data_IF_345050905170
#
_entry.id   IF_345050905170
#
_cell.length_a   1.000
_cell.length_b   1.000
_cell.length_c   1.000
_cell.angle_alpha   90.00
_cell.angle_beta   90.00
_cell.angle_gamma   90.00
#
_symmetry.space_group_name_H-M   'P 1'
#
loop_
_entity.id
_entity.type
_entity.pdbx_description
1 polymer ?
#
# COMPACT_ATOMS: atom_id res chain seq x y z
N UNK A 1 -12.53 -5.14 12.94
CA UNK A 1 -12.55 -6.87 12.41
C UNK A 1 -12.23 -8.17 13.77
N UNK A 2 -11.92 -7.67 14.73
CA UNK A 2 -11.69 -8.43 15.78
C UNK A 2 -12.72 -8.32 17.15
N UNK A 3 -13.25 -6.57 17.41
CA UNK A 3 -13.89 -6.04 18.17
C UNK A 3 -15.47 -7.04 17.57
N UNK A 4 -16.15 -6.96 18.67
CA UNK A 4 -17.54 -6.85 18.61
C UNK A 4 -18.37 -6.35 17.77
N UNK A 5 -18.97 -6.47 16.51
CA UNK A 5 -19.21 -5.50 15.70
C UNK A 5 -20.53 -5.15 16.68
N UNK A 6 -20.79 -3.23 15.80
CA UNK A 6 -22.07 -2.96 16.37
C UNK A 6 -22.13 -2.57 15.53
N UNK A 7 -24.01 -3.53 15.37
CA UNK A 7 -25.25 -3.68 14.31
C UNK A 7 -25.54 -2.26 14.38
N UNK A 8 -25.76 -1.95 12.84
CA UNK A 8 -27.06 -1.50 12.46
C UNK A 8 -28.36 -2.15 12.79
N UNK A 9 -29.60 -1.29 12.73
CA UNK A 9 -31.05 -2.06 12.54
C UNK A 9 -31.18 -3.00 11.61
N UNK A 10 -30.69 -2.44 9.94
CA UNK A 10 -30.69 -3.13 8.90
C UNK A 10 -29.81 -4.61 8.95
N UNK A 11 -28.48 -4.28 9.61
CA UNK A 11 -27.81 -5.43 9.53
C UNK A 11 -28.11 -6.63 11.09
N UNK A 12 -28.76 -5.94 11.88
CA UNK A 12 -29.92 -6.53 12.57
C UNK A 12 -30.62 -7.80 12.14
N UNK A 13 -31.62 -6.55 11.25
CA UNK A 13 -32.36 -7.70 10.46
C UNK A 13 -31.96 -8.73 9.61
N UNK A 14 -30.39 -8.55 8.67
CA UNK A 14 -29.77 -9.41 8.06
C UNK A 14 -29.34 -10.58 8.63
N UNK A 15 -28.67 -9.95 9.63
CA UNK A 15 -27.19 -10.88 10.17
C UNK A 15 -28.31 -11.98 11.57
N UNK A 16 -29.16 -11.70 11.93
CA UNK A 16 -30.16 -12.53 12.75
C UNK A 16 -31.44 -12.99 11.94
N UNK A 17 -31.56 -12.84 11.00
CA UNK A 17 -33.01 -13.83 10.00
C UNK A 17 -32.09 -15.24 9.76
N UNK A 18 -33.20 -15.65 9.66
CA UNK A 18 -32.50 -16.83 9.51
C UNK A 18 -33.68 -17.40 8.14
N UNK A 19 -32.33 -18.55 7.42
CA UNK A 19 -32.90 -19.10 6.21
C UNK A 19 -33.72 -20.54 6.77
N UNK A 20 -34.33 -21.07 5.90
CA UNK A 20 -35.01 -22.59 6.00
C UNK A 20 -33.92 -23.58 6.59
N UNK A 21 -33.13 -23.77 6.15
CA UNK A 21 -31.84 -24.74 6.65
C UNK A 21 -31.11 -23.90 8.57
N UNK A 22 -31.15 -22.80 8.65
CA UNK A 22 -30.82 -22.47 9.92
C UNK A 22 -32.63 -22.46 11.05
N UNK A 23 -33.30 -22.37 10.52
CA UNK A 23 -34.42 -22.41 11.21
C UNK A 23 -34.70 -23.62 11.51
N UNK A 24 -34.29 -24.75 10.50
CA UNK A 24 -34.44 -26.34 11.52
C UNK A 24 -33.63 -26.75 12.37
N UNK A 25 -32.41 -25.66 12.78
CA UNK A 25 -31.68 -25.98 13.82
C UNK A 25 -31.86 -25.04 15.39
N UNK A 26 -32.10 -24.11 14.83
CA UNK A 26 -32.90 -22.85 15.67
C UNK A 26 -34.08 -23.62 16.50
N UNK A 27 -34.99 -24.74 15.87
CA UNK A 27 -36.27 -25.04 16.15
C UNK A 27 -35.63 -26.09 17.66
N UNK A 28 -34.41 -26.89 17.17
CA UNK A 28 -34.14 -27.48 18.49
C UNK A 28 -33.96 -27.06 19.64
N UNK A 29 -33.79 -25.74 19.98
CA UNK A 29 -33.71 -24.79 20.72
C UNK A 29 -34.82 -24.63 21.50
N UNK A 30 -34.78 -24.78 22.80
CA UNK A 30 -36.21 -24.96 23.74
C UNK A 30 -36.86 -23.84 24.16
N UNK A 31 -35.71 -23.10 24.82
CA UNK A 31 -36.18 -22.25 26.26
C UNK A 31 -35.26 -20.74 25.64
N UNK A 32 -36.21 -19.64 25.60
CA UNK A 32 -36.14 -18.47 25.32
C UNK A 32 -35.13 -17.76 25.52
N UNK A 33 -34.48 -18.20 27.15
CA UNK A 33 -32.69 -17.84 26.76
C UNK A 33 -31.47 -18.44 26.07
N UNK A 34 -32.20 -19.83 26.00
CA UNK A 34 -31.50 -20.51 25.57
C UNK A 34 -30.82 -20.28 23.03
N UNK A 35 -32.62 -19.83 23.21
CA UNK A 35 -33.08 -19.06 21.51
C UNK A 35 -32.34 -18.18 21.25
N UNK A 36 -32.66 -17.44 22.14
CA UNK A 36 -31.26 -15.57 22.07
C UNK A 36 -30.15 -16.14 21.92
N UNK A 37 -29.53 -16.72 23.19
CA UNK A 37 -28.24 -17.53 23.09
C UNK A 37 -27.73 -17.89 21.44
N UNK A 38 -28.29 -18.53 21.27
CA UNK A 38 -28.43 -19.30 19.68
C UNK A 38 -27.87 -18.39 18.92
N UNK A 39 -28.99 -17.43 18.88
CA UNK A 39 -29.25 -16.29 17.47
C UNK A 39 -28.48 -15.35 17.59
N UNK A 40 -27.76 -14.62 18.66
CA UNK A 40 -26.57 -13.74 18.95
C UNK A 40 -25.51 -15.10 18.53
N UNK A 41 -24.83 -15.68 18.69
CA UNK A 41 -23.98 -16.60 18.19
C UNK A 41 -23.54 -16.71 16.57
N UNK A 42 -24.65 -16.78 16.24
CA UNK A 42 -25.19 -17.54 14.84
C UNK A 42 -25.09 -15.99 13.77
N UNK A 43 -25.79 -15.09 14.04
CA UNK A 43 -25.57 -13.69 13.97
C UNK A 43 -24.22 -12.92 13.70
N UNK A 44 -23.62 -12.99 14.93
CA UNK A 44 -22.05 -12.58 14.88
C UNK A 44 -21.06 -13.39 14.40
N UNK A 45 -21.57 -15.15 14.08
CA UNK A 45 -20.67 -15.60 13.20
C UNK A 45 -20.66 -15.58 11.92
N UNK A 46 -22.46 -15.19 11.46
CA UNK A 46 -22.47 -14.77 9.93
C UNK A 46 -21.48 -13.06 9.76
N UNK A 47 -22.11 -12.55 10.77
CA UNK A 47 -21.14 -10.75 10.33
C UNK A 47 -19.82 -10.90 10.22
N UNK A 48 -18.86 -11.84 11.05
CA UNK A 48 -17.17 -12.05 11.38
C UNK A 48 -16.77 -13.53 11.48
N UNK A 49 -17.15 -14.04 10.89
CA UNK A 49 -16.65 -15.98 11.00
C UNK A 49 -15.83 -16.04 12.30
N UNK A 50 -16.65 -15.40 13.55
CA UNK A 50 -15.55 -16.00 15.00
C UNK A 50 -16.84 -15.92 15.70
N UNK A 51 -16.57 -16.96 16.48
CA UNK A 51 -17.56 -16.46 18.20
C UNK A 51 -16.83 -15.53 19.38
N UNK A 52 -17.74 -14.93 19.73
CA UNK A 52 -17.42 -13.57 20.89
C UNK A 52 -17.75 -14.45 22.20
N UNK A 53 -17.33 -13.88 23.15
CA UNK A 53 -17.92 -13.99 24.50
C UNK A 53 -19.80 -13.40 24.83
N UNK A 54 -20.42 -13.93 25.29
CA UNK A 54 -21.80 -13.31 25.29
C UNK A 54 -22.03 -12.20 26.78
N UNK A 55 -22.04 -10.72 26.48
CA UNK A 55 -21.76 -10.15 27.53
C UNK A 55 -22.98 -9.22 27.41
N UNK A 56 -24.12 -9.22 28.31
CA UNK A 56 -24.73 -9.05 28.43
C UNK A 56 -25.38 -7.44 28.23
N UNK A 57 -24.46 -6.28 28.62
CA UNK A 57 -24.49 -5.34 29.66
C UNK A 57 -23.67 -4.71 27.29
N UNK A 58 -22.97 -5.21 26.99
CA UNK A 58 -22.33 -5.01 25.69
C UNK A 58 -23.31 -5.32 24.38
N UNK A 59 -24.01 -6.25 24.87
CA UNK A 59 -24.49 -6.76 23.40
C UNK A 59 -26.26 -6.04 24.07
N UNK A 60 -26.27 -5.29 24.75
CA UNK A 60 -27.94 -5.04 25.09
C UNK A 60 -28.66 -4.69 24.20
N UNK A 61 -28.81 -3.63 22.82
CA UNK A 61 -29.04 -3.57 21.91
C UNK A 61 -29.40 -5.11 21.25
N UNK A 62 -28.71 -5.48 20.92
CA UNK A 62 -28.82 -6.69 19.93
C UNK A 62 -29.97 -7.96 21.10
N UNK A 63 -29.95 -7.92 22.08
CA UNK A 63 -30.68 -8.92 23.13
C UNK A 63 -31.94 -7.90 23.07
N UNK A 64 -32.10 -7.04 22.94
CA UNK A 64 -33.47 -6.12 22.74
C UNK A 64 -34.24 -6.51 21.94
N UNK A 65 -33.24 -6.50 20.84
CA UNK A 65 -34.24 -6.43 19.31
C UNK A 65 -34.62 -8.15 19.12
N UNK A 66 -34.10 -9.05 19.72
CA UNK A 66 -34.22 -10.71 19.55
C UNK A 66 -35.23 -10.63 20.36
N UNK A 67 -35.34 -10.12 22.02
CA UNK A 67 -36.64 -10.53 22.63
C UNK A 67 -37.58 -10.09 22.03
N UNK A 68 -37.97 -8.98 21.32
CA UNK A 68 -38.89 -8.19 20.86
C UNK A 68 -38.95 -9.16 19.75
N UNK A 69 -38.49 -9.47 18.75
CA UNK A 69 -38.87 -10.29 17.48
C UNK A 69 -39.21 -11.86 17.99
N UNK A 70 -38.93 -12.42 19.31
CA UNK A 70 -38.78 -13.32 19.48
C UNK A 70 -40.36 -13.47 20.36
N UNK A 71 -40.65 -11.98 20.42
CA UNK A 71 -41.82 -11.77 21.67
C UNK A 71 -41.69 -12.83 22.95
N UNK A 72 -40.71 -12.98 23.33
CA UNK A 72 -40.67 -13.77 24.76
C UNK A 72 -39.84 -12.53 25.76
N UNK A 73 -39.62 -13.00 26.92
CA UNK A 73 -39.52 -12.58 28.89
C UNK A 73 -38.06 -13.35 28.78
N UNK A 74 -37.02 -12.21 28.95
CA UNK A 74 -35.88 -13.07 29.40
C UNK A 74 -35.15 -12.12 30.27
N UNK A 75 -34.53 -12.88 31.37
CA UNK A 75 -33.58 -12.07 32.41
C UNK A 75 -32.31 -12.29 32.20
N UNK A 76 -31.58 -13.15 31.77
CA UNK A 76 -30.12 -13.63 31.48
C UNK A 76 -30.13 -14.00 30.44
N UNK A 77 -29.25 -13.93 29.23
CA UNK A 77 -28.69 -15.27 27.98
C UNK A 77 -27.16 -15.81 28.39
N UNK A 78 -26.77 -15.92 29.51
CA UNK A 78 -26.03 -16.81 30.01
C UNK A 78 -26.53 -18.32 29.88
N UNK A 79 -25.41 -18.80 29.14
CA UNK A 79 -25.80 -20.49 29.63
C UNK A 79 -24.55 -21.25 29.74
N UNK A 80 -24.46 -22.64 29.99
CA UNK A 80 -23.70 -23.16 30.35
C UNK A 80 -22.61 -23.41 29.40
N UNK A 81 -21.61 -24.29 30.25
CA UNK A 81 -20.42 -23.97 29.33
C UNK A 81 -20.65 -25.14 27.91
N UNK A 82 -21.50 -26.50 28.20
CA UNK A 82 -21.74 -27.15 27.63
C UNK A 82 -22.95 -26.84 26.58
N UNK A 83 -23.79 -25.92 26.73
CA UNK A 83 -25.19 -25.57 26.02
C UNK A 83 -24.17 -24.64 25.20
N UNK A 84 -22.99 -23.72 25.01
CA UNK A 84 -22.80 -22.71 24.12
C UNK A 84 -21.54 -23.96 23.26
N UNK A 85 -20.92 -24.76 23.78
CA UNK A 85 -19.95 -25.71 22.65
C UNK A 85 -21.40 -26.47 21.74
N UNK A 86 -21.86 -27.15 22.03
CA UNK A 86 -23.08 -27.24 21.45
C UNK A 86 -23.55 -26.51 20.59
N UNK A 87 -24.07 -25.08 20.58
CA UNK A 87 -24.91 -24.13 19.81
C UNK A 87 -23.73 -23.92 18.86
N UNK A 88 -22.18 -24.19 19.24
CA UNK A 88 -21.35 -23.37 18.27
C UNK A 88 -21.03 -24.84 17.48
N UNK A 89 -20.88 -25.95 17.73
CA UNK A 89 -21.16 -26.64 16.81
C UNK A 89 -21.98 -27.09 15.83
N UNK A 90 -23.01 -26.55 16.21
CA UNK A 90 -24.23 -26.46 14.89
C UNK A 90 -24.09 -25.54 14.40
N UNK A 91 -23.58 -23.75 14.44
CA UNK A 91 -23.29 -23.12 13.95
C UNK A 91 -22.21 -23.98 12.88
N UNK A 92 -20.79 -23.94 13.17
CA UNK A 92 -19.87 -24.50 12.35
C UNK A 92 -20.28 -25.70 11.34
N UNK A 93 -21.28 -26.09 11.79
CA UNK A 93 -21.95 -27.31 10.94
C UNK A 93 -22.45 -26.76 9.37
N UNK A 94 -23.56 -25.66 9.90
CA UNK A 94 -24.69 -24.98 9.66
C UNK A 94 -23.64 -24.37 7.99
N UNK A 95 -22.24 -23.73 7.89
CA UNK A 95 -21.42 -23.15 7.33
C UNK A 95 -20.80 -23.90 6.80
N UNK A 96 -20.42 -24.94 7.32
CA UNK A 96 -19.16 -25.57 7.00
C UNK A 96 -18.15 -25.55 7.51
N UNK A 97 -17.99 -24.91 8.80
CA UNK A 97 -16.48 -24.34 9.62
C UNK A 97 -15.99 -25.48 10.59
N UNK A 98 -14.86 -25.44 10.78
CA UNK A 98 -13.89 -26.05 11.41
C UNK A 98 -13.43 -25.35 12.63
N UNK A 99 -12.87 -25.86 13.80
CA UNK A 99 -12.06 -25.06 14.53
C UNK A 99 -10.75 -25.41 14.17
N UNK A 100 -9.79 -24.81 14.76
CA UNK A 100 -8.23 -24.28 14.51
C UNK A 100 -7.99 -25.90 15.02
N UNK A 101 -7.23 -26.65 14.67
CA UNK A 101 -6.62 -27.68 15.47
C UNK A 101 -5.33 -27.62 15.44
N UNK A 102 -4.72 -29.08 15.76
CA UNK A 102 -2.93 -28.40 15.72
C UNK A 102 -2.60 -28.88 14.31
N UNK A 103 -2.99 -29.54 13.47
CA UNK A 103 -2.46 -29.64 11.86
C UNK A 103 -2.60 -28.37 11.50
N UNK A 104 -3.80 -27.39 11.37
CA UNK A 104 -4.28 -26.39 11.07
C UNK A 104 -3.46 -25.08 11.52
N UNK A 105 -3.08 -25.34 12.62
CA UNK A 105 -2.01 -24.64 13.23
C UNK A 105 -0.14 -24.22 12.75
N UNK A 106 0.16 -25.91 12.13
CA UNK A 106 0.57 -25.84 11.25
C UNK A 106 0.91 -25.26 10.06
N UNK A 107 -0.07 -25.73 9.33
CA UNK A 107 -0.31 -25.35 7.93
C UNK A 107 -0.25 -23.53 8.16
N UNK A 108 -0.97 -22.76 9.06
CA UNK A 108 -0.84 -21.46 9.59
C UNK A 108 0.72 -20.85 9.97
N UNK A 109 1.33 -21.31 10.74
CA UNK A 109 2.65 -21.04 10.97
C UNK A 109 3.77 -20.84 9.73
N UNK A 110 3.54 -22.08 8.85
CA UNK A 110 4.02 -22.39 7.25
C UNK A 110 3.64 -21.25 6.74
N UNK A 111 2.46 -21.22 6.73
CA UNK A 111 1.69 -19.75 5.34
C UNK A 111 2.30 -18.55 6.20
N UNK A 112 2.38 -18.53 7.70
CA UNK A 112 2.97 -16.92 8.14
C UNK A 112 4.68 -16.65 7.76
N UNK A 113 5.07 -17.87 7.49
CA UNK A 113 6.42 -17.96 7.26
C UNK A 113 6.60 -17.20 5.53
N UNK A 114 5.69 -17.79 4.75
CA UNK A 114 5.53 -17.46 3.07
C UNK A 114 4.96 -15.96 3.06
N UNK A 115 4.22 -15.64 3.77
CA UNK A 115 3.67 -14.28 3.53
C UNK A 115 5.10 -13.40 4.19
N UNK A 116 5.39 -14.17 5.44
CA UNK A 116 6.80 -12.84 5.59
C UNK A 116 7.57 -12.58 4.75
N UNK A 117 8.42 -13.71 3.91
CA UNK A 117 9.55 -13.74 2.64
C UNK A 117 8.61 -12.71 1.67
N UNK A 118 7.07 -12.56 1.37
CA UNK A 118 6.72 -11.78 0.48
C UNK A 118 7.01 -10.30 1.06
N UNK A 119 6.95 -10.26 2.35
CA UNK A 119 6.47 -8.88 2.78
C UNK A 119 6.70 -8.81 4.61
N UNK A 120 7.68 -7.80 4.56
CA UNK A 120 8.05 -7.99 5.82
C UNK A 120 7.37 -6.70 6.65
N UNK A 121 6.21 -6.09 6.00
CA UNK A 121 4.83 -5.84 6.47
C UNK A 121 3.96 -6.61 7.52
N UNK A 122 3.76 -5.55 8.72
CA UNK A 122 3.23 -6.88 9.86
C UNK A 122 1.55 -7.40 9.45
N UNK A 123 0.85 -6.23 9.01
CA UNK A 123 -0.33 -5.84 7.89
C UNK A 123 -0.66 -6.65 7.14
N UNK A 124 0.44 -6.98 6.32
CA UNK A 124 0.05 -7.76 5.01
C UNK A 124 0.16 -8.87 5.60
N UNK A 125 1.04 -9.90 6.32
CA UNK A 125 1.07 -11.33 6.85
C UNK A 125 -0.05 -11.26 7.43
N UNK A 126 -0.82 -10.31 8.31
CA UNK A 126 -2.29 -10.60 9.17
C UNK A 126 -3.48 -10.97 8.15
N UNK A 127 -2.81 -9.97 6.99
CA UNK A 127 -4.02 -10.26 5.93
C UNK A 127 -4.15 -11.54 5.22
N UNK A 128 -3.23 -12.19 4.72
CA UNK A 128 -2.86 -13.09 4.04
C UNK A 128 -3.50 -14.11 5.06
N UNK A 129 -2.92 -14.24 6.71
CA UNK A 129 -3.60 -15.63 7.33
C UNK A 129 -4.95 -15.54 7.50
N UNK A 130 -5.63 -13.92 7.74
CA UNK A 130 -7.02 -14.08 7.17
C UNK A 130 -7.83 -14.73 6.46
N UNK A 131 -7.19 -14.34 5.16
CA UNK A 131 -7.96 -14.85 4.16
C UNK A 131 -7.37 -16.10 3.69
N UNK A 132 -6.59 -16.86 4.22
CA UNK A 132 -6.00 -18.21 4.53
C UNK A 132 -7.16 -19.05 5.12
N UNK A 133 -7.07 -18.74 6.49
CA UNK A 133 -8.08 -19.24 7.24
C UNK A 133 -9.60 -19.19 6.81
N UNK A 134 -9.69 -17.81 6.11
CA UNK A 134 -11.61 -18.09 5.44
C UNK A 134 -11.64 -18.97 4.65
N UNK A 135 -10.91 -19.33 3.69
CA UNK A 135 -10.82 -19.91 2.67
C UNK A 135 -10.88 -21.37 2.49
N UNK A 136 -10.03 -21.72 3.99
CA UNK A 136 -9.90 -23.06 3.95
C UNK A 136 -11.58 -23.23 5.50
N UNK A 137 -12.03 -22.31 5.04
CA UNK A 137 -13.26 -22.16 6.42
C UNK A 137 -13.12 -22.77 7.93
N UNK A 138 -12.21 -22.00 7.86
CA UNK A 138 -11.41 -22.42 9.81
C UNK A 138 -12.12 -21.07 10.45
N UNK A 139 -12.69 -21.09 11.68
CA UNK A 139 -12.74 -20.08 12.50
C UNK A 139 -11.67 -19.26 13.02
N UNK A 140 -11.81 -18.12 12.93
CA UNK A 140 -10.77 -17.12 13.30
C UNK A 140 -10.50 -16.97 14.86
N UNK A 141 -9.44 -17.58 14.56
CA UNK A 141 -8.63 -17.49 16.11
C UNK A 141 -8.70 -15.96 17.08
N UNK A 142 -8.36 -15.90 17.88
CA UNK A 142 -8.29 -14.88 18.63
C UNK A 142 -6.92 -13.42 18.20
N UNK A 143 -7.40 -12.57 17.96
CA UNK A 143 -5.95 -11.31 17.54
C UNK A 143 -4.56 -11.85 18.49
N UNK A 144 -4.73 -11.68 19.15
CA UNK A 144 -3.58 -12.20 20.00
C UNK A 144 -2.53 -13.22 19.74
N UNK A 145 -3.27 -14.21 19.53
CA UNK A 145 -2.96 -15.30 18.89
C UNK A 145 -2.40 -15.51 17.35
N UNK A 146 -3.26 -14.52 16.45
CA UNK A 146 -2.79 -13.99 15.24
C UNK A 146 -1.39 -13.41 15.31
N UNK A 147 -1.53 -12.08 16.28
CA UNK A 147 -0.65 -11.59 16.03
C UNK A 147 1.17 -12.27 16.43
N UNK A 148 0.30 -13.14 17.70
CA UNK A 148 1.79 -14.21 17.78
C UNK A 148 2.69 -15.00 16.42
N UNK A 149 1.71 -15.55 16.00
CA UNK A 149 2.05 -16.15 14.44
C UNK A 149 2.81 -15.26 14.02
N UNK A 150 2.24 -13.90 13.42
CA UNK A 150 2.98 -12.85 12.72
C UNK A 150 4.17 -12.18 13.18
N UNK A 151 4.57 -12.22 14.51
CA UNK A 151 5.66 -11.74 15.33
C UNK A 151 6.57 -12.45 14.87
N UNK A 152 6.42 -13.89 15.58
CA UNK A 152 7.22 -15.35 15.20
C UNK A 152 7.92 -15.57 13.51
N UNK A 153 6.90 -15.65 12.53
CA UNK A 153 7.30 -15.46 11.37
C UNK A 153 8.26 -14.05 11.15
N UNK A 154 7.78 -13.28 11.17
CA UNK A 154 8.83 -12.08 11.16
C UNK A 154 9.70 -11.90 11.99
N UNK A 155 10.04 -12.49 12.97
CA UNK A 155 11.44 -12.68 13.61
C UNK A 155 12.11 -13.35 12.82
N UNK A 156 11.45 -14.73 12.79
CA UNK A 156 12.63 -15.59 12.32
C UNK A 156 12.84 -15.00 10.44
N UNK A 157 12.33 -14.68 9.66
CA UNK A 157 12.94 -14.20 8.40
C UNK A 157 14.10 -12.75 8.50
N UNK A 158 13.93 -11.96 9.59
CA UNK A 158 14.74 -10.98 10.20
C UNK A 158 16.10 -11.56 10.05
N UNK A 159 15.79 -12.87 11.22
CA UNK A 159 16.81 -13.20 11.73
C UNK A 159 17.74 -14.25 10.32
N UNK A 160 17.64 -15.03 9.89
CA UNK A 160 17.60 -15.56 8.14
C UNK A 160 18.43 -14.43 7.47
N UNK A 161 17.58 -13.39 7.04
CA UNK A 161 18.16 -12.13 6.47
C UNK A 161 19.34 -11.60 6.82
N UNK A 162 19.20 -11.47 8.38
CA UNK A 162 20.81 -10.99 9.25
C UNK A 162 21.75 -12.09 8.71
N UNK A 163 21.51 -13.15 9.01
CA UNK A 163 22.61 -14.91 8.94
C UNK A 163 23.33 -14.10 7.41
N UNK A 164 21.91 -14.13 6.42
CA UNK A 164 22.22 -13.88 4.93
C UNK A 164 23.28 -13.04 4.61
N UNK A 165 22.49 -11.80 5.07
CA UNK A 165 23.64 -10.21 5.29
C UNK A 165 25.00 -10.53 5.89
N UNK A 166 25.20 -11.34 6.65
CA UNK A 166 26.64 -11.64 7.38
C UNK A 166 27.42 -12.43 6.46
N UNK A 167 26.69 -13.29 6.40
CA UNK A 167 27.83 -14.40 4.83
C UNK A 167 28.07 -13.34 3.21
N UNK A 168 27.11 -12.67 2.62
CA UNK A 168 27.61 -12.26 1.88
C UNK A 168 28.55 -11.22 1.82
N UNK A 169 28.55 -10.33 2.95
CA UNK A 169 29.08 -8.92 3.01
C UNK A 169 30.56 -8.84 3.59
N UNK A 170 31.20 -8.23 2.90
CA UNK A 170 32.89 -8.43 2.84
C UNK A 170 33.26 -7.54 3.97
N UNK A 171 34.33 -7.64 4.25
CA UNK A 171 34.85 -6.20 5.70
C UNK A 171 34.68 -4.76 4.67
N UNK A 172 34.98 -5.07 3.74
CA UNK A 172 34.91 -3.06 2.74
C UNK A 172 33.09 -2.52 3.04
N UNK A 173 32.21 -3.83 2.05
CA UNK A 173 30.89 -3.67 2.35
C UNK A 173 30.50 -2.40 3.15
N UNK A 174 31.05 -3.63 4.45
CA UNK A 174 30.51 -3.16 6.14
C UNK A 174 30.63 -1.68 6.56
N UNK A 175 32.55 -1.53 5.67
CA UNK A 175 32.68 -0.16 6.38
C UNK A 175 32.46 0.86 5.35
N UNK A 176 31.63 1.01 4.10
CA UNK A 176 30.92 1.24 3.12
C UNK A 176 29.67 2.11 3.68
N UNK A 177 29.30 0.85 4.38
CA UNK A 177 27.58 1.16 4.99
C UNK A 177 27.42 2.00 6.50
N UNK A 178 29.01 1.48 7.55
CA UNK A 178 28.82 2.15 8.58
C UNK A 178 29.45 3.74 8.32
N UNK A 179 29.86 3.85 7.27
CA UNK A 179 30.32 5.65 6.80
C UNK A 179 28.99 6.14 6.75
N UNK A 180 27.94 5.52 5.91
CA UNK A 180 26.87 6.52 6.17
C UNK A 180 26.11 7.08 7.62
N UNK A 181 26.58 6.53 9.07
CA UNK A 181 26.09 6.51 10.21
C UNK A 181 27.51 6.90 10.81
N UNK A 182 28.55 7.97 9.98
CA UNK A 182 29.25 8.36 10.68
C UNK A 182 29.12 9.85 10.52
N UNK A 183 29.73 11.00 11.88
CA UNK A 183 29.47 12.18 12.06
C UNK A 183 30.56 12.76 11.13
N UNK A 184 30.70 13.78 9.94
CA UNK A 184 31.32 14.74 9.24
C UNK A 184 30.48 15.87 9.50
N UNK A 185 31.27 16.63 10.09
CA UNK A 185 31.66 18.24 10.25
C UNK A 185 29.60 18.37 11.31
N UNK A 186 29.18 17.58 11.69
CA UNK A 186 27.74 17.53 12.66
C UNK A 186 26.80 17.08 11.85
N UNK A 187 26.93 16.66 10.38
CA UNK A 187 25.71 16.00 9.58
C UNK A 187 26.65 14.57 9.24
N UNK A 188 25.39 13.81 9.13
CA UNK A 188 25.87 12.05 9.25
C UNK A 188 24.82 12.27 7.34
N UNK A 189 26.30 11.74 6.81
CA UNK A 189 26.00 11.27 4.79
C UNK A 189 24.47 10.90 4.72
N UNK A 190 23.76 10.00 5.80
CA UNK A 190 22.54 9.07 5.13
C UNK A 190 21.35 10.69 5.57
N UNK A 191 21.91 11.50 6.36
CA UNK A 191 20.90 12.55 6.42
C UNK A 191 20.81 13.42 5.03
N UNK A 192 22.10 13.52 4.48
CA UNK A 192 22.08 14.31 3.22
C UNK A 192 21.05 13.13 1.80
N UNK A 193 21.34 12.14 1.92
CA UNK A 193 20.68 11.31 1.00
C UNK A 193 19.04 11.16 1.58
N UNK A 194 18.59 11.29 2.73
CA UNK A 194 17.12 11.75 3.29
C UNK A 194 16.39 12.88 2.27
N UNK A 195 17.65 14.02 2.26
CA UNK A 195 16.70 14.87 1.15
C UNK A 195 16.20 14.10 0.15
N UNK A 196 14.61 14.91 -0.29
CA UNK A 196 13.97 14.78 -1.69
C UNK A 196 13.96 16.43 -2.52
N UNK A 197 14.27 15.92 -4.00
CA UNK A 197 13.80 17.12 -4.83
C UNK A 197 12.46 17.87 -4.59
N UNK A 198 12.51 18.90 -4.39
CA UNK A 198 11.82 20.37 -4.30
C UNK A 198 10.94 20.60 -5.38
N UNK A 199 11.73 21.21 -6.36
CA UNK A 199 11.51 20.81 -7.45
C UNK A 199 12.55 20.74 -9.11
N UNK A 200 12.34 21.02 -10.26
CA UNK A 200 13.22 20.70 -11.01
C UNK A 200 13.84 21.88 -11.75
N UNK A 201 13.90 22.54 -10.62
CA UNK A 201 15.14 23.59 -10.97
C UNK A 201 17.34 23.02 -11.43
N UNK A 202 17.17 23.63 -12.38
CA UNK A 202 18.74 23.21 -12.55
C UNK A 202 20.23 23.14 -11.43
N UNK A 203 19.43 23.75 -10.54
CA UNK A 203 20.84 23.70 -9.46
C UNK A 203 20.01 21.96 -8.45
N UNK A 204 19.14 21.92 -8.33
CA UNK A 204 18.61 20.90 -7.82
C UNK A 204 18.77 19.29 -8.52
N UNK A 205 18.84 19.84 -9.96
CA UNK A 205 19.31 18.53 -10.94
C UNK A 205 20.65 18.44 -10.76
N UNK A 206 21.49 19.26 -10.76
CA UNK A 206 22.86 19.03 -10.48
C UNK A 206 23.07 18.24 -9.19
N UNK A 207 22.60 18.68 -8.04
CA UNK A 207 22.87 17.92 -7.10
C UNK A 207 21.95 16.49 -6.46
N UNK A 208 20.82 16.53 -7.02
CA UNK A 208 20.70 14.91 -7.64
C UNK A 208 21.59 13.98 -8.47
N UNK A 209 22.08 14.57 -9.70
CA UNK A 209 23.39 14.19 -10.20
C UNK A 209 24.56 13.28 -9.29
N UNK A 210 24.78 14.70 -8.49
CA UNK A 210 25.81 14.24 -7.68
C UNK A 210 25.75 13.47 -6.77
N UNK A 211 24.62 13.54 -5.90
CA UNK A 211 24.24 12.30 -4.95
C UNK A 211 23.91 10.95 -5.48
N UNK A 212 23.38 10.59 -6.62
CA UNK A 212 23.28 9.58 -7.74
C UNK A 212 24.30 8.78 -7.89
N UNK A 213 25.85 9.73 -7.95
CA UNK A 213 27.26 9.31 -8.86
C UNK A 213 27.66 8.93 -7.02
N UNK A 214 27.36 9.83 -6.01
CA UNK A 214 27.88 9.19 -4.92
C UNK A 214 27.23 7.96 -4.58
N UNK A 215 26.24 8.18 -4.29
CA UNK A 215 25.10 6.39 -4.30
C UNK A 215 25.92 4.95 -5.59
N UNK A 216 26.49 5.15 -6.32
CA UNK A 216 26.50 4.62 -7.32
C UNK A 216 27.33 2.93 -6.50
N UNK A 217 28.11 3.26 -6.17
CA UNK A 217 29.30 2.17 -5.47
C UNK A 217 28.03 1.27 -4.44
N UNK A 218 27.52 2.61 -3.48
CA UNK A 218 26.70 1.61 -2.40
C UNK A 218 25.71 1.09 -3.13
N UNK A 219 24.97 1.43 -4.20
CA UNK A 219 24.00 0.71 -4.71
C UNK A 219 24.67 -0.58 -5.56
N UNK A 220 25.68 -0.41 -6.24
CA UNK A 220 26.25 -1.96 -6.67
C UNK A 220 26.27 -3.28 -5.48
N UNK A 221 26.96 -2.68 -4.36
CA UNK A 221 26.62 -3.46 -3.23
C UNK A 221 25.73 -3.96 -2.56
N UNK A 222 24.68 -3.03 -2.62
CA UNK A 222 23.29 -3.31 -1.79
C UNK A 222 22.70 -3.66 -3.06
N UNK A 223 22.43 -3.82 -4.46
CA UNK A 223 22.14 -4.60 -5.59
C UNK A 223 22.19 -5.96 -5.10
N UNK A 224 23.89 -6.68 -5.10
CA UNK A 224 24.28 -7.49 -4.83
C UNK A 224 23.80 -8.15 -3.72
N UNK A 225 23.88 -8.01 -2.86
CA UNK A 225 23.94 -8.25 -1.28
C UNK A 225 22.54 -8.80 -0.80
N UNK A 226 21.19 -7.41 -1.47
CA UNK A 226 19.95 -7.93 -1.66
C UNK A 226 19.35 -9.26 -2.46
N UNK A 227 20.21 -9.11 -3.77
CA UNK A 227 19.73 -10.54 -4.48
C UNK A 227 19.84 -11.84 -4.05
N UNK A 228 21.59 -11.54 -3.20
CA UNK A 228 21.77 -13.11 -2.88
C UNK A 228 21.18 -13.38 -1.44
N UNK A 229 20.46 -12.62 -0.98
CA UNK A 229 19.52 -12.39 0.10
C UNK A 229 18.50 -13.06 0.06
N UNK A 230 17.63 -12.74 -1.31
CA UNK A 230 16.01 -13.66 -1.69
C UNK A 230 15.56 -12.07 -1.28
N UNK A 231 16.02 -10.55 -1.00
CA UNK A 231 14.58 -10.12 -0.28
C UNK A 231 13.94 -9.35 -1.46
N UNK A 232 12.39 -9.59 -1.08
CA UNK A 232 11.46 -9.42 -2.19
C UNK A 232 11.40 -7.57 -2.06
N UNK A 233 10.80 -6.94 -3.27
CA UNK A 233 10.89 -5.79 -3.57
C UNK A 233 9.99 -4.62 -2.75
N UNK A 234 8.95 -5.64 -1.94
CA UNK A 234 8.41 -5.26 -0.77
C UNK A 234 9.06 -4.91 0.34
N UNK A 235 9.61 -6.08 0.71
CA UNK A 235 10.66 -6.29 1.78
C UNK A 235 11.47 -4.91 1.52
N UNK A 236 12.19 -4.74 0.73
CA UNK A 236 12.91 -3.41 0.44
C UNK A 236 12.29 -2.27 1.01
N UNK A 237 11.45 -2.11 -0.27
CA UNK A 237 10.35 -0.61 0.28
C UNK A 237 10.12 -1.00 2.14
N UNK A 238 9.87 -1.51 2.51
CA UNK A 238 9.51 -2.21 3.84
C UNK A 238 10.43 -0.84 4.84
N UNK A 239 12.02 -1.66 4.18
CA UNK A 239 12.82 -1.55 5.53
C UNK A 239 13.61 -0.13 5.05
N UNK A 240 13.25 0.35 3.85
CA UNK A 240 13.96 2.20 3.27
C UNK A 240 12.89 2.66 4.13
N UNK A 241 11.58 2.40 4.04
CA UNK A 241 11.04 3.65 5.31
C UNK A 241 11.03 3.51 6.19
N UNK A 242 11.82 2.59 7.08
CA UNK A 242 12.09 2.61 8.57
C UNK A 242 13.49 3.48 8.88
N UNK A 243 14.17 3.85 7.93
CA UNK A 243 15.01 4.58 7.67
C UNK A 243 14.90 6.06 7.93
N UNK A 244 14.13 6.11 6.70
CA UNK A 244 13.22 7.54 6.57
C UNK A 244 12.50 8.04 7.66
N UNK A 245 11.81 7.35 8.67
CA UNK A 245 11.43 7.49 10.22
C UNK A 245 12.23 7.27 10.99
N UNK A 246 13.18 6.78 11.00
CA UNK A 246 14.06 6.64 12.17
C UNK A 246 15.19 7.65 11.99
N UNK A 247 15.58 8.30 13.30
CA UNK A 247 16.79 9.21 13.49
C UNK A 247 17.90 8.57 13.20
N UNK A 248 18.85 8.99 12.99
CA UNK A 248 20.33 8.84 13.08
C UNK A 248 20.64 7.76 14.44
N UNK A 249 20.46 8.75 15.45
CA UNK A 249 20.75 7.81 16.93
C UNK A 249 20.38 6.61 17.44
N UNK A 250 18.62 6.47 16.71
CA UNK A 250 17.71 5.24 17.09
C UNK A 250 18.70 4.12 15.98
N UNK A 251 18.96 4.70 14.90
CA UNK A 251 19.70 3.78 13.65
C UNK A 251 20.92 2.97 14.74
N UNK A 252 21.76 3.69 14.95
CA UNK A 252 23.21 3.66 15.77
C UNK A 252 23.00 2.40 17.19
N UNK A 253 21.62 2.92 17.69
CA UNK A 253 21.38 1.91 18.74
C UNK A 253 21.01 0.42 18.74
N UNK A 254 20.74 0.13 17.30
CA UNK A 254 19.77 -0.82 16.61
C UNK A 254 21.24 -2.01 17.14
N UNK A 255 20.76 -3.30 16.81
CA UNK A 255 21.88 -4.17 16.00
C UNK A 255 22.55 -3.85 15.08
N UNK A 256 24.06 -4.42 14.63
CA UNK A 256 24.88 -3.74 14.27
C UNK A 256 23.98 -4.33 11.88
N UNK A 257 23.56 -5.58 12.08
CA UNK A 257 23.03 -6.87 11.54
C UNK A 257 21.68 -5.64 10.67
N UNK A 258 21.47 -5.38 11.37
CA UNK A 258 19.60 -4.72 11.31
C UNK A 258 20.06 -3.32 10.71
N UNK A 259 20.80 -2.63 11.78
CA UNK A 259 21.13 -0.88 10.96
C UNK A 259 21.61 -1.52 9.31
N UNK A 260 22.71 -2.30 8.80
CA UNK A 260 22.89 -2.79 7.71
C UNK A 260 22.12 -3.11 6.70
N UNK A 261 20.96 -4.00 7.30
CA UNK A 261 20.27 -4.48 6.28
C UNK A 261 19.18 -3.33 6.16
N UNK A 262 18.81 -2.44 7.17
CA UNK A 262 18.17 -1.39 6.44
C UNK A 262 18.70 -0.02 5.66
N UNK A 263 19.61 -0.09 5.92
CA UNK A 263 20.67 0.76 5.09
C UNK A 263 20.94 0.63 3.71
N UNK A 264 21.33 -0.86 3.47
CA UNK A 264 21.15 -1.50 2.54
C UNK A 264 20.06 -1.18 1.44
N UNK A 265 18.70 -1.94 1.91
CA UNK A 265 17.78 -1.36 1.59
C UNK A 265 16.99 0.24 1.32
N UNK A 266 17.82 0.91 1.73
CA UNK A 266 17.44 2.31 1.96
C UNK A 266 18.38 2.59 0.88
N UNK A 267 19.35 2.76 0.41
CA UNK A 267 20.24 2.81 -0.68
C UNK A 267 19.44 2.72 -1.82
N UNK A 268 19.03 1.15 -2.09
CA UNK A 268 18.93 0.61 -3.10
C UNK A 268 17.17 1.34 -3.42
N UNK A 269 16.49 1.63 -2.82
CA UNK A 269 15.25 2.05 -2.86
C UNK A 269 15.45 3.68 -2.85
N UNK A 270 16.31 4.47 -2.72
CA UNK A 270 16.52 5.97 -2.57
C UNK A 270 17.57 5.71 -4.29
N UNK A 271 18.35 5.41 -4.47
CA UNK A 271 19.30 5.23 -5.81
C UNK A 271 18.04 5.30 -6.87
N UNK A 272 17.06 4.43 -6.90
CA UNK A 272 15.97 3.69 -8.27
C UNK A 272 15.58 4.89 -8.33
N UNK A 273 14.65 5.13 -6.84
CA UNK A 273 13.49 6.52 -6.95
C UNK A 273 14.30 7.91 -7.26
N UNK A 274 15.66 8.14 -7.18
CA UNK A 274 16.52 9.36 -8.02
C UNK A 274 16.37 9.25 -9.36
N UNK A 275 17.02 8.06 -9.84
CA UNK A 275 17.11 7.66 -11.21
C UNK A 275 15.56 8.01 -12.05
N UNK A 276 14.43 7.45 -11.28
CA UNK A 276 13.10 8.06 -11.80
C UNK A 276 13.06 9.27 -11.67
N UNK A 277 13.38 10.19 -10.90
CA UNK A 277 13.15 11.60 -10.62
C UNK A 277 13.81 12.56 -12.03
N UNK A 278 15.01 11.55 -12.02
CA UNK A 278 16.06 12.42 -13.16
C UNK A 278 15.34 12.09 -14.32
N UNK A 279 14.79 10.76 -15.10
CA UNK A 279 14.18 10.64 -16.17
C UNK A 279 12.78 11.56 -16.06
N UNK A 280 12.04 11.37 -15.51
CA UNK A 280 10.68 12.47 -15.50
C UNK A 280 10.80 13.67 -15.23
N UNK A 281 12.07 14.39 -14.63
CA UNK A 281 12.76 15.97 -14.99
C UNK A 281 12.78 15.97 -16.06
N UNK A 282 14.07 14.96 -16.79
CA UNK A 282 14.64 14.67 -18.50
C UNK A 282 13.09 15.17 -19.34
N UNK A 283 12.24 14.53 -18.97
CA UNK A 283 11.07 14.36 -19.87
C UNK A 283 10.52 15.27 -20.01
N UNK A 284 10.02 16.47 -18.93
CA UNK A 284 9.33 17.53 -18.50
C UNK A 284 10.03 18.72 -19.33
N UNK A 285 11.39 18.43 -18.91
CA UNK A 285 11.86 19.31 -20.12
C UNK A 285 12.10 19.31 -21.44
N UNK A 286 12.28 18.36 -21.68
CA UNK A 286 12.29 18.15 -23.18
C UNK A 286 10.74 18.69 -23.67
N UNK A 287 9.33 17.82 -23.41
CA UNK A 287 8.17 18.49 -23.33
C UNK A 287 8.18 20.21 -23.21
N UNK A 288 8.87 20.88 -22.44
CA UNK A 288 8.97 22.24 -22.64
C UNK A 288 9.46 23.02 -23.68
N UNK A 289 10.75 22.12 -23.80
CA UNK A 289 11.39 22.95 -25.27
C UNK A 289 10.95 22.61 -26.23
N UNK A 290 10.26 21.36 -26.43
CA UNK A 290 9.57 21.08 -27.66
C UNK A 290 8.06 21.74 -27.86
N UNK A 291 7.58 22.36 -26.95
CA UNK A 291 6.55 23.10 -26.81
C UNK A 291 6.84 24.32 -27.12
N UNK A 292 7.71 24.80 -26.82
CA UNK A 292 8.89 26.37 -26.79
C UNK A 292 8.89 26.71 -28.38
N UNK A 293 9.94 25.35 -28.89
CA UNK A 293 10.01 25.41 -30.19
C UNK A 293 9.20 25.32 -31.44
N UNK A 294 8.23 24.64 -31.14
CA UNK A 294 6.75 24.91 -31.61
C UNK A 294 5.90 25.84 -31.73
N UNK A 295 5.80 26.74 -30.47
CA UNK A 295 5.55 28.38 -30.68
C UNK A 295 6.45 29.21 -31.46
N UNK A 296 7.51 28.62 -31.14
CA UNK A 296 8.37 30.30 -31.58
C UNK A 296 8.58 29.59 -33.87
N UNK A 297 8.54 27.95 -33.77
CA UNK A 297 8.14 28.27 -35.28
C UNK A 297 6.73 28.23 -35.59
N UNK A 298 5.58 28.18 -35.02
CA UNK A 298 4.47 29.11 -35.02
C UNK A 298 4.32 30.23 -35.48
N UNK A 299 5.07 31.24 -34.38
CA UNK A 299 5.24 32.29 -34.60
C UNK A 299 6.04 33.08 -35.73
N UNK A 300 6.83 32.79 -35.91
CA UNK A 300 7.60 32.68 -37.03
C UNK A 300 7.04 32.66 -38.42
N UNK A 301 6.70 31.64 -38.63
CA UNK A 301 5.38 30.94 -39.36
C UNK A 301 4.35 32.45 -39.91
N UNK A 302 3.64 32.87 -38.73
CA UNK A 302 2.69 33.65 -38.81
C UNK A 302 3.08 35.00 -39.28
N UNK A 303 4.49 35.57 -38.70
CA UNK A 303 5.23 36.55 -39.32
C UNK A 303 5.44 36.30 -40.93
N UNK A 304 6.34 35.46 -41.44
CA UNK A 304 6.09 35.27 -42.81
C UNK A 304 4.92 34.99 -43.73
N UNK A 305 3.94 34.61 -43.27
CA UNK A 305 2.52 34.83 -43.82
C UNK A 305 2.28 36.49 -43.79
N UNK A 306 2.66 36.60 -42.53
CA UNK A 306 1.94 38.46 -42.55
C UNK A 306 2.95 39.29 -43.86
N UNK A 307 3.59 39.36 -44.05
CA UNK A 307 5.06 39.54 -44.81
C UNK A 307 4.57 39.20 -46.11
N UNK A 308 4.18 38.22 -46.45
CA UNK A 308 3.96 37.62 -47.60
C UNK A 308 2.87 38.17 -48.46
N UNK A 309 1.76 38.77 -47.54
CA UNK A 309 0.42 38.69 -47.59
C UNK A 309 0.53 40.56 -47.98
N UNK A 310 1.46 41.50 -47.37
CA UNK A 310 1.70 43.02 -47.40
C UNK A 310 2.63 42.66 -48.81
N UNK A 311 3.75 42.00 -49.19
CA UNK A 311 4.04 41.62 -50.32
C UNK A 311 3.07 41.97 -51.68
N UNK A 312 2.25 40.81 -51.56
CA UNK A 312 1.10 40.36 -52.52
C UNK A 312 0.40 41.78 -52.65
N UNK A 313 0.03 42.07 -51.65
CA UNK A 313 -0.95 43.31 -51.75
C UNK A 313 -0.31 44.30 -52.07
N UNK A 314 0.56 45.07 -51.98
CA UNK A 314 1.77 45.91 -52.41
C UNK A 314 2.15 45.86 -53.99
N UNK A 315 2.07 44.75 -54.55
CA UNK A 315 2.59 44.06 -55.93
C UNK A 315 1.08 44.54 -56.75
N UNK A 316 0.28 43.92 -56.09
CA UNK A 316 -1.63 44.35 -56.67
C UNK A 316 -1.85 45.84 -56.86
N UNK A 317 -1.38 46.64 -55.99
CA UNK A 317 -1.77 48.12 -56.22
C UNK A 317 -0.68 48.57 -57.02
N UNK A 318 0.68 48.33 -57.11
CA UNK A 318 1.50 48.88 -57.94
C UNK A 318 0.84 48.55 -59.39
N UNK A 319 0.31 47.07 -59.66
CA UNK A 319 -0.09 46.69 -60.87
C UNK A 319 -1.71 47.57 -61.60
N UNK A 320 -1.97 47.49 -60.74
CA UNK A 320 -3.59 48.56 -60.35
C UNK A 320 -3.18 50.15 -61.05
N UNK A 321 -2.22 50.85 -60.40
CA UNK A 321 -1.89 51.83 -60.25
C UNK A 321 -1.43 51.85 -61.93
N UNK A 322 -0.20 51.11 -62.63
CA UNK A 322 -0.01 51.00 -63.81
C UNK A 322 -0.98 51.06 -64.92
N UNK A 323 -1.58 50.05 -64.79
CA UNK A 323 -2.90 49.38 -65.34
C UNK A 323 -3.85 50.83 -65.55
N UNK A 324 -4.08 52.18 -64.44
CA UNK A 324 -4.94 53.27 -64.47
C UNK A 324 -3.92 54.09 -65.06
N UNK A 325 -2.82 54.06 -64.91
CA UNK A 325 -2.06 55.13 -65.80
C UNK A 325 -1.67 54.68 -67.42
N UNK A 326 -1.50 53.64 -67.89
CA UNK A 326 -2.27 52.98 -69.25
C UNK A 326 -3.19 53.64 -69.93
N UNK A 327 -4.11 52.92 -69.04
CA UNK A 327 -5.90 53.12 -69.70
C UNK A 327 -5.81 55.34 -69.56
N UNK A 328 -5.36 55.78 -68.87
CA UNK A 328 -5.65 57.63 -68.74
C UNK A 328 -4.33 57.76 -70.33
N UNK A 329 -3.66 57.04 -70.54
CA UNK A 329 -2.64 57.32 -71.59
C UNK A 329 -3.28 57.35 -73.08
N UNK A 330 -4.18 55.89 -72.68
CA UNK A 330 -4.94 55.75 -73.94
C UNK A 330 -6.32 56.50 -74.33
N UNK A 331 -6.69 56.80 -73.16
CA UNK A 331 -7.97 57.91 -73.33
C UNK A 331 -7.33 59.48 -73.71
N UNK A 332 -6.14 59.78 -73.22
CA UNK A 332 -5.40 60.87 -74.20
C UNK A 332 -5.00 61.11 -75.88
N UNK A 333 -4.73 59.34 -76.20
CA UNK A 333 -4.29 59.56 -77.57
C UNK A 333 -5.32 59.56 -78.66
N UNK A 334 -6.30 59.36 -78.23
CA UNK A 334 -8.06 59.53 -78.98
C UNK A 334 -8.59 60.61 -78.81
N UNK A 335 -8.01 61.53 -78.34
CA UNK A 335 -8.49 63.02 -78.71
C UNK A 335 -7.33 63.61 -79.66
#
# INVERSE_FOLDING_TARGET
>A
MWGLPRLTATERDLYFSLTPREQAVFDRVRTPRTRIHFLLMLGYFKARQRFFVIDADVMSDDIAFLVDRLDCRVTDVLVSKHTRQMHASWVLELFGYRQLDDRSRLDLEARALEAARISSRPVYVLRDLVDYLRQQRIVLPGYTYLQDVVRRALAFERDRLSDALAQSMTPADRRLLDALLRDDEGLHAVTSIKHHLRDFSHQQLLAEISRGEQLRELYAVAQRIIDDAGLSVESVRFYASLVDYYTVYKLKRMKRQMTRLYLLCFVRDRYQRLNDHLISAFCTLLRRYVDEVNEQAKDAYLLYRREANEDIQSGAQVLNSSLIQRSRMLCRSVR
#
